data_IF_576951054720
#
_entry.id   IF_576951054720
#
_cell.length_a   1.000
_cell.length_b   1.000
_cell.length_c   1.000
_cell.angle_alpha   90.00
_cell.angle_beta   90.00
_cell.angle_gamma   90.00
#
_symmetry.space_group_name_H-M   'P 1'
#
loop_
_entity.id
_entity.type
_entity.pdbx_description
1 polymer ?
#
# COMPACT_ATOMS: atom_id res chain seq x y z
N UNK A 1 -31.09 77.76 4.29
CA UNK A 1 -29.77 78.18 3.52
C UNK A 1 -28.38 77.26 3.85
N UNK A 2 -28.38 76.55 2.68
CA UNK A 2 -27.17 75.87 2.20
C UNK A 2 -26.76 74.35 3.11
N UNK A 3 -26.74 73.22 2.11
CA UNK A 3 -25.80 72.86 1.49
C UNK A 3 -24.64 72.27 2.35
N UNK A 4 -24.32 71.02 2.48
CA UNK A 4 -23.93 70.28 1.58
C UNK A 4 -23.72 69.05 1.73
N UNK A 5 -23.54 67.70 1.35
CA UNK A 5 -22.99 67.06 0.48
C UNK A 5 -21.59 66.71 0.84
N UNK A 6 -21.80 65.31 0.96
CA UNK A 6 -20.12 64.20 1.17
C UNK A 6 -20.71 63.13 0.47
N UNK A 7 -20.53 62.36 -0.62
CA UNK A 7 -20.44 61.26 -1.02
C UNK A 7 -18.97 61.49 -1.02
N UNK A 8 -18.68 59.96 -0.28
CA UNK A 8 -17.21 59.10 -0.69
C UNK A 8 -17.33 58.13 0.43
N UNK A 9 -17.33 56.84 0.29
CA UNK A 9 -16.52 55.64 -0.28
C UNK A 9 -17.05 54.49 -0.11
N UNK A 10 -17.71 53.74 -1.23
CA UNK A 10 -17.78 52.18 -0.94
C UNK A 10 -16.91 51.51 -2.01
N UNK A 11 -15.78 51.33 -1.79
CA UNK A 11 -15.40 50.59 -3.01
C UNK A 11 -13.52 49.93 -2.17
N UNK A 12 -13.59 48.63 -1.58
CA UNK A 12 -12.16 48.28 -1.19
C UNK A 12 -13.43 46.91 -0.27
N UNK A 13 -13.55 46.01 -1.09
CA UNK A 13 -13.89 44.80 -0.70
C UNK A 13 -14.20 43.58 -1.20
N UNK A 14 -13.39 43.17 -2.26
CA UNK A 14 -13.80 42.29 -3.57
C UNK A 14 -12.62 41.69 -4.02
N UNK A 15 -11.39 41.69 -3.11
CA UNK A 15 -10.07 40.64 -3.60
C UNK A 15 -9.65 39.68 -3.04
N UNK A 16 -10.12 39.59 -1.67
CA UNK A 16 -9.28 38.44 -0.80
C UNK A 16 -10.01 37.24 -0.55
N UNK A 17 -11.22 36.63 -1.63
CA UNK A 17 -11.77 35.69 -1.27
C UNK A 17 -11.62 34.59 -2.21
N UNK A 18 -10.79 34.76 -3.05
CA UNK A 18 -10.53 34.09 -4.70
C UNK A 18 -9.16 33.13 -4.13
N UNK A 19 -8.13 33.27 -3.13
CA UNK A 19 -6.50 32.78 -3.05
C UNK A 19 -7.16 31.26 -2.06
N UNK A 20 -8.08 30.91 -1.72
CA UNK A 20 -8.23 29.68 -0.62
C UNK A 20 -9.22 28.68 -1.03
N UNK A 21 -9.10 28.43 -2.25
CA UNK A 21 -9.45 27.42 -3.21
C UNK A 21 -8.65 26.25 -3.96
N UNK A 22 -7.04 26.51 -3.53
CA UNK A 22 -6.19 25.79 -4.33
C UNK A 22 -5.50 25.29 -3.77
N UNK A 23 -5.78 24.93 -2.46
CA UNK A 23 -4.58 23.99 -1.58
C UNK A 23 -5.04 22.49 -1.16
N UNK A 24 -5.90 21.75 -1.69
CA UNK A 24 -6.49 20.59 -1.41
C UNK A 24 -6.73 19.60 -2.60
N UNK A 25 -5.49 19.75 -3.58
CA UNK A 25 -5.30 18.67 -4.41
C UNK A 25 -4.08 18.01 -3.50
N UNK A 26 -4.47 16.91 -2.48
CA UNK A 26 -3.96 16.51 -1.67
C UNK A 26 -3.12 15.48 -2.92
N UNK A 27 -1.80 15.03 -2.75
CA UNK A 27 -1.18 13.79 -3.34
C UNK A 27 -1.72 12.49 -2.36
N UNK A 28 -3.09 11.99 -3.54
CA UNK A 28 -3.50 10.78 -3.03
C UNK A 28 -2.03 9.46 -3.95
N UNK A 29 -1.88 8.77 -3.00
CA UNK A 29 -0.50 8.11 -4.09
C UNK A 29 -1.26 7.10 -4.98
N UNK A 30 -1.10 7.11 -6.05
CA UNK A 30 -1.56 7.18 -7.53
C UNK A 30 -1.63 5.24 -7.19
N UNK A 31 -2.76 4.36 -7.08
CA UNK A 31 -2.47 3.06 -7.15
C UNK A 31 -2.16 2.35 -8.16
N UNK A 32 -1.02 2.29 -8.68
CA UNK A 32 -1.06 1.62 -9.83
C UNK A 32 -0.92 0.20 -9.88
N UNK A 33 -1.06 -0.71 -10.57
CA UNK A 33 -0.02 -2.24 -10.25
C UNK A 33 1.47 -2.49 -10.15
N UNK A 34 2.37 -1.64 -10.83
CA UNK A 34 3.85 -1.70 -10.42
C UNK A 34 3.82 -1.12 -9.00
N UNK A 35 3.39 -0.09 -9.00
CA UNK A 35 3.25 0.23 -6.89
C UNK A 35 3.20 -0.99 -6.47
N UNK A 36 1.77 -1.28 -6.10
CA UNK A 36 1.05 -2.57 -5.81
C UNK A 36 2.09 -3.71 -5.35
N UNK A 37 2.65 -4.25 -7.05
CA UNK A 37 3.76 -5.36 -6.86
C UNK A 37 4.97 -5.18 -6.10
N UNK A 38 5.71 -3.75 -6.17
CA UNK A 38 6.60 -3.88 -5.65
C UNK A 38 6.36 -3.27 -3.75
N UNK A 39 5.48 -2.96 -3.17
CA UNK A 39 5.08 -2.75 -2.37
C UNK A 39 4.61 -4.04 -1.36
N UNK A 40 3.75 -4.65 -2.18
CA UNK A 40 3.38 -6.11 -1.53
C UNK A 40 4.49 -7.15 -1.64
N UNK A 41 5.41 -6.93 -2.81
CA UNK A 41 7.26 -7.70 -2.56
C UNK A 41 8.12 -7.31 -0.84
N UNK A 42 7.66 -6.30 -1.34
CA UNK A 42 8.68 -5.86 -0.14
C UNK A 42 8.33 -5.95 1.23
N UNK A 43 7.10 -5.53 1.29
CA UNK A 43 6.30 -5.72 2.62
C UNK A 43 6.17 -7.75 2.88
N UNK A 44 5.98 -8.59 2.14
CA UNK A 44 6.11 -9.77 2.17
C UNK A 44 7.50 -10.05 2.64
N UNK A 45 8.78 -9.58 1.46
CA UNK A 45 9.51 -10.37 1.81
C UNK A 45 10.22 -9.95 3.52
N UNK A 46 9.73 -9.00 4.17
CA UNK A 46 9.89 -8.12 5.72
C UNK A 46 8.97 -9.00 6.96
N UNK A 47 7.84 -9.16 6.52
CA UNK A 47 6.59 -9.96 7.00
C UNK A 47 7.32 -11.44 7.75
N UNK A 48 7.57 -11.95 6.47
CA UNK A 48 8.70 -12.99 6.35
C UNK A 48 9.76 -13.33 7.11
N UNK A 49 10.74 -12.72 6.77
CA UNK A 49 11.78 -12.48 7.89
C UNK A 49 11.11 -12.32 9.46
N UNK A 50 10.41 -10.95 9.72
CA UNK A 50 9.65 -11.25 10.89
C UNK A 50 9.05 -12.50 11.50
N UNK A 51 8.49 -13.54 10.99
CA UNK A 51 7.56 -14.59 11.32
C UNK A 51 8.74 -15.18 11.64
N UNK A 52 9.82 -15.38 10.72
CA UNK A 52 10.79 -16.30 11.46
C UNK A 52 11.45 -15.90 12.63
N UNK A 53 12.04 -14.51 12.61
CA UNK A 53 12.13 -13.59 14.15
C UNK A 53 11.17 -13.82 15.37
N UNK A 54 10.03 -13.87 15.30
CA UNK A 54 9.17 -14.61 16.42
C UNK A 54 9.04 -16.18 16.71
N UNK A 55 9.11 -16.70 15.53
CA UNK A 55 9.72 -17.95 16.07
C UNK A 55 10.83 -18.31 16.55
N UNK A 56 12.37 -17.46 16.94
CA UNK A 56 12.79 -18.12 17.85
C UNK A 56 14.22 -18.37 16.56
N UNK A 57 13.45 -18.58 15.41
CA UNK A 57 14.59 -18.84 13.95
C UNK A 57 15.47 -17.93 13.64
N UNK A 58 16.76 -18.51 12.97
CA UNK A 58 17.79 -17.10 12.59
C UNK A 58 16.85 -16.52 11.34
N UNK A 59 16.73 -15.16 11.10
CA UNK A 59 15.98 -14.22 10.02
C UNK A 59 17.02 -14.58 9.20
N UNK A 60 16.04 -15.09 7.98
CA UNK A 60 16.35 -15.25 6.63
C UNK A 60 15.27 -14.63 5.93
N UNK A 61 15.56 -14.07 4.59
CA UNK A 61 14.55 -13.24 3.30
C UNK A 61 14.69 -14.51 2.54
N UNK A 62 13.36 -14.44 1.79
CA UNK A 62 13.17 -14.83 0.74
C UNK A 62 13.45 -14.46 -0.17
N UNK A 63 13.94 -14.91 -1.66
CA UNK A 63 14.37 -13.96 -2.57
C UNK A 63 13.21 -13.98 -3.32
N UNK A 64 12.41 -13.36 -3.82
CA UNK A 64 11.06 -12.71 -5.03
C UNK A 64 11.98 -12.95 -6.17
N UNK A 65 11.22 -13.80 -7.11
CA UNK A 65 11.40 -14.08 -8.59
C UNK A 65 10.86 -13.04 -9.28
N UNK A 66 9.39 -12.75 -8.69
CA UNK A 66 7.99 -12.49 -9.68
C UNK A 66 7.06 -12.17 -8.82
N UNK A 67 6.09 -10.83 -9.00
CA UNK A 67 5.04 -10.40 -8.30
C UNK A 67 4.38 -10.03 -9.46
N UNK A 68 3.12 -10.79 -9.94
CA UNK A 68 1.94 -10.16 -10.70
C UNK A 68 0.87 -9.96 -9.61
N UNK A 69 0.21 -8.95 -9.91
CA UNK A 69 -1.12 -8.21 -9.96
C UNK A 69 -2.11 -7.73 -10.36
N UNK A 70 -3.52 -8.17 -10.34
CA UNK A 70 -4.41 -7.62 -10.94
C UNK A 70 -5.40 -6.77 -10.62
N UNK A 71 -6.00 -5.54 -10.69
CA UNK A 71 -7.23 -5.01 -10.22
C UNK A 71 -8.54 -5.51 -10.60
N UNK A 72 -9.27 -6.30 -9.44
CA UNK A 72 -10.51 -6.52 -9.86
C UNK A 72 -10.35 -8.02 -10.08
N UNK A 73 -12.04 -8.21 -11.16
CA UNK A 73 -12.40 -9.26 -11.59
C UNK A 73 -11.97 -8.88 -14.05
N UNK A 74 -11.22 -7.68 -13.81
CA UNK A 74 -11.22 -7.33 -14.95
C UNK A 74 -9.66 -7.24 -15.33
N UNK A 75 -9.08 -8.00 -15.65
CA UNK A 75 -7.88 -8.11 -15.81
C UNK A 75 -6.76 -6.75 -17.13
N UNK A 76 -7.87 -5.71 -17.30
CA UNK A 76 -7.37 -4.28 -18.18
C UNK A 76 -7.22 -3.41 -17.11
N UNK A 77 -7.87 -3.14 -15.65
CA UNK A 77 -7.92 -2.51 -14.60
C UNK A 77 -6.41 -2.33 -13.97
N UNK A 78 -5.79 -1.70 -14.25
CA UNK A 78 -4.03 -1.55 -14.40
C UNK A 78 -3.80 -0.27 -12.60
N UNK A 79 -5.22 -0.03 -12.23
CA UNK A 79 -4.93 1.07 -10.94
C UNK A 79 -6.34 1.57 -10.56
N UNK A 80 -6.65 2.27 -9.05
CA UNK A 80 -7.32 2.72 -8.68
C UNK A 80 -7.29 1.53 -7.07
N UNK A 81 -8.11 2.05 -6.23
CA UNK A 81 -7.94 1.39 -5.13
C UNK A 81 -9.30 0.19 -5.28
N UNK A 82 -8.80 -0.58 -4.68
CA UNK A 82 -10.09 -1.79 -4.72
C UNK A 82 -9.63 -3.40 -4.41
N UNK A 83 -9.89 -4.44 -4.72
CA UNK A 83 -9.26 -6.11 -4.35
C UNK A 83 -8.45 -6.50 -6.05
N UNK A 84 -6.89 -6.72 -5.22
CA UNK A 84 -6.03 -7.07 -5.91
C UNK A 84 -5.81 -8.40 -5.70
N UNK A 85 -6.00 -9.05 -6.98
CA UNK A 85 -5.36 -10.64 -6.90
C UNK A 85 -3.78 -10.60 -7.42
N UNK A 86 -3.03 -11.17 -6.31
CA UNK A 86 -1.96 -11.02 -6.77
C UNK A 86 -1.13 -12.53 -6.72
N UNK A 87 -0.27 -12.75 -7.74
CA UNK A 87 0.82 -14.02 -7.48
C UNK A 87 2.20 -13.75 -7.26
N UNK A 88 3.06 -14.19 -6.17
CA UNK A 88 4.30 -14.09 -5.77
C UNK A 88 5.26 -15.21 -6.23
N UNK A 89 6.32 -15.02 -6.92
CA UNK A 89 6.89 -16.44 -6.99
C UNK A 89 8.25 -16.25 -6.04
N UNK A 90 8.71 -16.80 -5.54
CA UNK A 90 9.53 -17.19 -4.01
C UNK A 90 10.78 -18.03 -4.24
N UNK A 91 12.13 -17.42 -3.76
CA UNK A 91 12.91 -18.79 -3.13
C UNK A 91 12.90 -18.81 -2.04
N UNK A 92 12.45 -19.89 -0.76
CA UNK A 92 12.93 -19.69 0.09
C UNK A 92 13.82 -19.92 0.70
N UNK A 93 14.43 -19.83 2.51
CA UNK A 93 16.08 -19.59 2.77
C UNK A 93 16.36 -20.69 2.33
N UNK A 94 15.54 -21.77 2.40
CA UNK A 94 16.30 -23.38 1.98
C UNK A 94 16.34 -23.95 0.40
N UNK A 95 16.20 -22.46 -0.48
CA UNK A 95 16.36 -22.84 -2.05
C UNK A 95 15.10 -23.64 -2.22
N UNK A 96 13.85 -23.64 -1.42
CA UNK A 96 12.58 -24.33 -2.59
C UNK A 96 12.01 -23.48 -2.94
N UNK A 97 11.43 -23.53 -4.08
CA UNK A 97 10.28 -22.56 -5.05
C UNK A 97 9.15 -22.56 -4.37
N UNK A 98 8.18 -21.12 -3.86
CA UNK A 98 6.85 -21.48 -3.95
C UNK A 98 6.77 -19.96 -4.81
N UNK A 99 4.98 -20.70 -4.84
CA UNK A 99 4.28 -19.77 -5.93
C UNK A 99 2.77 -19.81 -5.45
N UNK A 100 2.61 -18.60 -4.57
CA UNK A 100 1.38 -18.43 -3.93
C UNK A 100 0.94 -17.29 -4.33
N UNK A 101 -0.48 -17.52 -4.36
CA UNK A 101 -1.68 -16.21 -4.82
C UNK A 101 -2.23 -16.04 -3.02
N UNK A 102 -2.48 -14.26 -3.71
CA UNK A 102 -3.01 -13.52 -2.90
C UNK A 102 -3.52 -12.77 -2.97
N UNK A 103 -4.96 -12.07 -2.01
CA UNK A 103 -5.60 -10.84 -2.13
C UNK A 103 -4.84 -9.92 -1.21
N UNK A 104 -5.19 -8.36 -2.09
CA UNK A 104 -4.72 -7.70 -1.41
C UNK A 104 -6.15 -6.49 -1.72
N UNK A 105 -6.45 -6.12 -0.02
CA UNK A 105 -7.29 -5.27 -0.07
C UNK A 105 -7.02 -3.71 -0.06
N UNK A 106 -7.04 -2.81 -1.14
CA UNK A 106 -5.71 -1.66 -1.16
C UNK A 106 -7.72 -0.06 -0.85
N UNK A 107 -7.06 0.61 0.08
CA UNK A 107 -7.90 1.70 0.05
C UNK A 107 -7.87 2.95 -0.27
N UNK A 108 -8.23 4.16 -0.92
CA UNK A 108 -8.34 5.24 -1.71
C UNK A 108 -7.02 5.93 -1.14
N UNK A 109 -6.16 5.71 0.14
CA UNK A 109 -5.21 6.48 1.04
C UNK A 109 -3.61 5.59 0.33
N UNK A 110 -4.19 4.65 -0.46
CA UNK A 110 -3.03 3.72 -0.85
C UNK A 110 -2.69 2.85 0.27
N UNK A 111 -2.81 2.65 1.23
CA UNK A 111 -3.02 1.53 2.49
C UNK A 111 -3.53 0.18 2.27
N UNK A 112 -3.20 -1.25 2.30
CA UNK A 112 -3.87 -2.14 2.27
C UNK A 112 -3.53 -3.10 3.32
N UNK A 113 -4.17 -4.25 2.87
CA UNK A 113 -4.69 -5.40 3.51
C UNK A 113 -4.00 -6.67 2.29
N UNK A 114 -3.26 -7.43 3.30
CA UNK A 114 -2.65 -8.75 2.44
C UNK A 114 -3.35 -10.08 2.90
N UNK A 115 -3.80 -10.88 2.32
CA UNK A 115 -3.35 -12.05 3.24
C UNK A 115 -3.70 -13.32 1.51
N UNK A 116 -2.57 -14.32 1.91
CA UNK A 116 -2.68 -15.52 1.38
C UNK A 116 -4.08 -16.43 1.05
N UNK A 117 -4.39 -16.92 -0.02
CA UNK A 117 -5.40 -17.53 -0.63
C UNK A 117 -5.49 -18.90 0.15
N UNK A 118 -3.84 -19.21 0.12
CA UNK A 118 -4.17 -20.69 1.28
C UNK A 118 -4.63 -20.71 2.65
N UNK A 119 -5.44 -21.40 2.85
CA UNK A 119 -6.22 -21.27 4.12
C UNK A 119 -5.26 -21.53 5.57
N UNK A 120 -4.56 -22.99 4.89
CA UNK A 120 -3.64 -23.67 5.99
C UNK A 120 -2.23 -22.40 6.32
N UNK A 121 -1.65 -21.36 5.59
CA UNK A 121 -1.07 -20.40 6.06
C UNK A 121 -1.90 -19.19 6.41
N UNK A 122 -2.62 -18.55 6.05
CA UNK A 122 -3.52 -17.83 6.57
C UNK A 122 -3.78 -17.35 7.58
N UNK A 123 -4.49 -18.91 8.17
CA UNK A 123 -5.06 -19.03 9.67
C UNK A 123 -3.53 -19.33 10.49
N UNK A 124 -2.56 -20.02 9.81
CA UNK A 124 -1.54 -20.44 10.71
C UNK A 124 -1.06 -19.58 12.11
N UNK A 125 -0.82 -19.89 12.91
CA UNK A 125 -0.28 -19.87 13.91
C UNK A 125 0.92 -20.24 14.47
N UNK A 126 1.61 -19.07 15.13
CA UNK A 126 3.09 -19.44 15.68
C UNK A 126 3.23 -18.88 16.84
N UNK A 127 4.25 -19.66 17.79
CA UNK A 127 4.38 -19.33 19.22
C UNK A 127 5.49 -18.15 19.18
N UNK A 128 5.10 -16.79 19.30
CA UNK A 128 5.94 -15.84 19.40
C UNK A 128 6.84 -15.76 20.77
N UNK A 129 8.09 -15.73 20.52
CA UNK A 129 9.59 -16.00 21.19
C UNK A 129 9.06 -14.63 22.60
N UNK A 130 8.40 -13.40 22.04
CA UNK A 130 8.64 -12.60 22.74
C UNK A 130 7.44 -11.98 23.90
N UNK A 131 6.21 -12.84 23.20
CA UNK A 131 5.26 -12.53 24.29
C UNK A 131 4.55 -13.97 25.02
N UNK A 132 5.26 -15.10 24.42
CA UNK A 132 5.02 -16.44 24.85
C UNK A 132 3.48 -16.84 24.17
N UNK A 133 2.62 -16.10 23.41
CA UNK A 133 1.43 -16.21 23.03
C UNK A 133 1.23 -16.77 21.80
N UNK A 134 0.63 -17.27 21.44
CA UNK A 134 -0.08 -17.68 20.52
C UNK A 134 -0.51 -16.60 19.11
N UNK A 135 0.03 -16.03 18.28
CA UNK A 135 -0.16 -15.21 17.30
C UNK A 135 -0.52 -15.35 16.06
N UNK A 136 -1.26 -15.47 15.19
CA UNK A 136 -1.00 -15.03 13.92
C UNK A 136 0.16 -15.15 12.62
N UNK A 137 0.56 -15.98 12.27
CA UNK A 137 1.82 -16.09 11.67
C UNK A 137 1.58 -14.85 10.68
N UNK A 138 2.74 -13.63 11.10
CA UNK A 138 2.94 -12.43 9.69
C UNK A 138 2.96 -12.51 8.62
N UNK A 139 3.70 -13.91 8.02
CA UNK A 139 3.79 -14.29 6.85
C UNK A 139 2.53 -14.78 6.47
N UNK A 140 1.33 -14.98 6.44
CA UNK A 140 0.18 -15.15 6.18
C UNK A 140 -1.00 -14.34 5.94
N UNK A 141 -0.66 -13.16 6.60
CA UNK A 141 -1.57 -12.16 6.58
C UNK A 141 -0.30 -10.81 7.35
N UNK A 142 -1.11 -9.30 6.33
CA UNK A 142 -0.23 -8.49 7.05
C UNK A 142 -0.78 -7.19 6.48
N UNK A 143 -0.43 -5.74 7.10
CA UNK A 143 -0.99 -4.75 6.44
C UNK A 143 0.34 -3.83 5.82
N UNK A 144 -0.34 -2.78 5.05
CA UNK A 144 0.93 -2.04 4.22
C UNK A 144 0.50 -0.94 4.03
N UNK A 145 1.15 -0.05 3.48
CA UNK A 145 0.85 0.87 2.62
C UNK A 145 1.82 1.69 1.55
N UNK A 146 1.02 2.20 0.32
CA UNK A 146 1.95 2.09 -0.47
C UNK A 146 2.77 3.17 -0.80
N UNK A 147 4.01 3.43 -0.60
CA UNK A 147 5.77 4.32 -0.86
C UNK A 147 5.22 5.74 -1.36
N UNK A 148 5.04 6.68 -1.16
CA UNK A 148 3.71 8.01 -1.58
C UNK A 148 5.06 8.79 -1.99
N UNK A 149 6.33 8.21 -1.86
CA UNK A 149 7.86 9.04 -2.23
C UNK A 149 8.33 8.17 -3.17
N UNK A 150 8.04 6.84 -3.12
CA UNK A 150 9.23 6.21 -4.61
C UNK A 150 8.17 6.63 -5.53
N UNK A 151 9.29 7.39 -6.40
CA UNK A 151 8.79 7.77 -7.60
C UNK A 151 8.69 6.48 -8.86
N UNK A 152 7.71 6.59 -10.00
CA UNK A 152 7.72 5.43 -10.65
C UNK A 152 9.31 4.76 -11.10
N UNK A 153 9.09 4.10 -10.66
CA UNK A 153 10.63 2.80 -10.80
C UNK A 153 10.26 2.34 -12.11
N UNK A 154 10.67 2.85 -13.49
CA UNK A 154 10.89 2.50 -14.85
C UNK A 154 11.52 1.14 -14.84
N UNK A 155 10.91 0.10 -14.13
CA UNK A 155 10.94 -1.60 -14.22
C UNK A 155 10.14 -1.81 -15.49
N UNK A 156 10.21 -1.13 -16.54
CA UNK A 156 10.08 -1.74 -18.21
C UNK A 156 10.92 -1.58 -18.81
N UNK A 157 12.00 -2.42 -18.55
CA UNK A 157 12.85 -3.57 -19.49
C UNK A 157 12.53 -5.01 -19.39
N UNK A 158 12.09 -5.67 -19.96
CA UNK A 158 12.62 -6.78 -20.45
C UNK A 158 11.38 -7.85 -20.93
#
# INVERSE_FOLDING_TARGET
MLMGGSRILRRAGGVVAACLAVVLVGCTPDTTRGRVEQDFAQTFVNQYAQSLQRQGKPVARPKVLSTVCHNGSNLKQDSGPGTWACEIKYVDPHGKKHDDGWVVLSDALGCYQAFTQDDALRYHRIRDVYSHKSILDPAGSFDGCLDVYAGPTNTSKR
#
